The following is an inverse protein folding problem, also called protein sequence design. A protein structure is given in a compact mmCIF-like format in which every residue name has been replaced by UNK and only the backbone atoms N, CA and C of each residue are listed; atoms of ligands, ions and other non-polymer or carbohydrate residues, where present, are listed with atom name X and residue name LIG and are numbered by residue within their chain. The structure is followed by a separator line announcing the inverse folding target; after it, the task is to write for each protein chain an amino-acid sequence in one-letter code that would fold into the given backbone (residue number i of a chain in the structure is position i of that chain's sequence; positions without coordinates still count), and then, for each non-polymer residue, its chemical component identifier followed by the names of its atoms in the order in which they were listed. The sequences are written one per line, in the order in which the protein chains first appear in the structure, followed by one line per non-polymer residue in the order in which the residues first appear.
data_IF_555745474230
#
_entry.id   IF_555745474230
#
_cell.length_a   1.000
_cell.length_b   1.000
_cell.length_c   1.000
_cell.angle_alpha   90.00
_cell.angle_beta   90.00
_cell.angle_gamma   90.00
#
_symmetry.space_group_name_H-M   'P 1'
#
loop_
_entity.id
_entity.type
_entity.pdbx_description
1 polymer ?
#
# COMPACT_ATOMS: atom_id res chain seq x y z
N UNK A 1 -15.80 6.69 12.06
CA UNK A 1 -14.84 6.30 13.18
C UNK A 1 -13.79 5.11 13.14
N UNK A 2 -12.39 5.64 13.85
CA UNK A 2 -11.09 4.80 13.45
C UNK A 2 -10.67 3.91 14.58
N UNK A 3 -10.80 2.97 14.31
CA UNK A 3 -10.17 1.85 15.37
C UNK A 3 -9.08 1.65 15.58
N UNK A 4 -8.32 2.25 14.86
CA UNK A 4 -6.66 2.11 14.53
C UNK A 4 -6.16 2.56 13.85
N UNK A 5 -4.95 3.36 14.30
CA UNK A 5 -4.04 4.00 13.06
C UNK A 5 -2.51 3.90 12.87
N UNK A 6 -1.86 3.57 12.37
CA UNK A 6 -0.72 3.46 12.62
C UNK A 6 0.01 4.55 11.83
N UNK A 7 1.15 5.61 11.89
CA UNK A 7 1.53 6.73 11.33
C UNK A 7 2.78 6.31 11.52
N UNK A 8 3.51 6.99 10.32
CA UNK A 8 4.69 7.62 10.20
C UNK A 8 5.51 7.99 11.08
N UNK A 9 6.17 8.06 12.43
CA UNK A 9 6.88 8.93 13.18
C UNK A 9 7.16 9.97 12.34
N UNK A 10 7.35 11.45 12.73
CA UNK A 10 7.87 12.36 12.52
C UNK A 10 9.23 12.66 11.70
N UNK A 11 10.08 12.31 13.07
CA UNK A 11 11.23 11.70 12.07
C UNK A 11 12.01 11.00 11.37
N UNK A 12 11.08 9.93 11.33
CA UNK A 12 10.87 8.57 10.27
C UNK A 12 10.26 9.56 8.59
N UNK A 13 9.27 10.01 8.62
CA UNK A 13 8.98 10.72 7.98
C UNK A 13 9.42 11.42 6.75
N UNK A 14 10.24 12.66 7.84
CA UNK A 14 10.91 13.49 7.61
C UNK A 14 12.80 13.19 6.99
N UNK A 15 12.84 11.86 7.48
CA UNK A 15 14.19 10.92 6.69
C UNK A 15 13.74 10.36 5.42
N UNK A 16 12.50 9.17 5.20
CA UNK A 16 12.50 9.14 3.88
C UNK A 16 12.03 10.52 3.24
N UNK A 17 11.82 11.83 3.41
CA UNK A 17 11.21 12.55 2.34
C UNK A 17 12.67 12.84 1.76
N UNK A 18 13.79 13.35 2.99
CA UNK A 18 14.79 13.62 2.51
C UNK A 18 15.28 12.57 1.60
N UNK A 19 15.47 12.09 1.27
CA UNK A 19 16.22 10.56 0.75
C UNK A 19 15.10 10.74 -1.13
N UNK A 20 13.65 10.78 -0.67
CA UNK A 20 13.23 10.55 -1.67
C UNK A 20 13.50 12.18 -2.75
N UNK A 21 13.26 13.49 -1.76
CA UNK A 21 14.30 14.86 -2.31
C UNK A 21 15.38 14.53 -2.86
N UNK A 22 16.49 13.97 -2.16
CA UNK A 22 17.51 13.62 -3.00
C UNK A 22 17.94 13.03 -4.25
N UNK A 23 16.90 12.32 -4.55
CA UNK A 23 16.57 10.90 -5.82
C UNK A 23 15.81 11.63 -6.61
N UNK A 24 15.30 13.29 -6.56
CA UNK A 24 14.44 13.58 -7.25
C UNK A 24 12.71 13.35 -7.43
N UNK A 25 12.50 13.04 -6.81
CA UNK A 25 10.98 11.83 -6.35
C UNK A 25 9.83 13.20 -5.41
N UNK A 26 9.10 13.52 -5.64
CA UNK A 26 7.97 14.21 -5.02
C UNK A 26 7.18 12.89 -4.63
N UNK A 27 6.75 12.67 -2.84
CA UNK A 27 5.93 12.00 -2.88
C UNK A 27 4.26 12.74 -2.73
N UNK A 28 3.21 11.90 -2.54
CA UNK A 28 1.69 11.89 -2.33
C UNK A 28 1.72 11.20 -1.04
N UNK A 29 1.39 11.79 0.06
CA UNK A 29 1.31 11.52 1.26
C UNK A 29 -0.50 11.62 1.93
N UNK A 30 -0.58 10.32 2.12
CA UNK A 30 -1.45 9.91 2.72
C UNK A 30 -2.05 10.25 4.53
N UNK A 31 -2.74 10.68 5.09
CA UNK A 31 -3.48 11.13 5.92
C UNK A 31 -4.88 10.64 6.79
N UNK A 32 -5.85 11.06 7.82
CA UNK A 32 -7.10 10.99 7.66
C UNK A 32 -7.68 12.18 7.61
N UNK A 33 -7.48 11.98 6.18
CA UNK A 33 -7.97 13.66 6.18
C UNK A 33 -9.75 12.86 4.96
N UNK A 34 -10.39 12.22 4.78
CA UNK A 34 -11.26 11.83 4.38
C UNK A 34 -12.58 12.83 4.77
N UNK A 35 -12.64 12.70 5.71
CA UNK A 35 -14.12 13.96 6.55
C UNK A 35 -13.50 15.53 5.62
N UNK A 36 -12.55 15.78 5.52
CA UNK A 36 -11.90 17.19 4.93
C UNK A 36 -11.88 17.69 3.14
N UNK A 37 -12.84 16.44 2.88
CA UNK A 37 -13.02 16.25 2.04
C UNK A 37 -12.00 16.09 0.32
N UNK A 38 -10.80 15.97 1.02
CA UNK A 38 -9.58 15.20 0.03
C UNK A 38 -8.87 14.30 0.52
N UNK A 39 -8.28 13.66 -0.49
CA UNK A 39 -7.34 12.15 0.03
C UNK A 39 -6.00 12.19 0.18
N UNK A 40 -5.40 13.14 -0.44
CA UNK A 40 -4.00 13.11 0.51
C UNK A 40 -3.48 14.35 -0.28
N UNK A 41 -1.97 14.83 0.04
CA UNK A 41 -1.41 15.53 -0.36
C UNK A 41 -0.70 15.49 -1.14
N UNK A 42 0.14 16.92 -1.46
CA UNK A 42 0.89 16.64 -2.80
C UNK A 42 1.52 18.39 -2.65
N UNK A 43 2.74 17.92 -3.47
CA UNK A 43 3.77 19.50 -3.35
C UNK A 43 3.33 20.36 -4.31
N UNK A 44 2.53 19.57 -5.59
CA UNK A 44 2.27 20.68 -6.71
C UNK A 44 1.67 19.57 -7.41
N UNK A 45 1.17 20.33 -8.36
CA UNK A 45 -0.16 19.11 -9.59
C UNK A 45 0.46 19.00 -10.69
N UNK A 46 1.74 19.92 -11.32
CA UNK A 46 2.72 19.68 -12.46
C UNK A 46 3.82 18.90 -12.22
N UNK A 47 3.82 17.74 -11.52
CA UNK A 47 5.31 16.88 -11.58
C UNK A 47 5.99 16.72 -12.80
N UNK A 48 7.01 16.43 -12.51
CA UNK A 48 8.39 16.21 -13.55
C UNK A 48 7.84 14.96 -13.88
N UNK A 49 7.90 14.08 -13.22
CA UNK A 49 7.54 12.68 -13.56
C UNK A 49 6.46 12.40 -14.04
N UNK A 50 6.20 12.07 -15.65
CA UNK A 50 5.18 11.42 -16.56
C UNK A 50 4.33 10.54 -15.50
N UNK A 51 4.69 9.59 -14.29
CA UNK A 51 3.49 8.57 -14.09
C UNK A 51 2.87 9.50 -13.07
N UNK A 52 3.69 10.24 -12.25
CA UNK A 52 2.89 11.22 -11.01
C UNK A 52 2.19 12.17 -11.60
N UNK A 53 2.57 13.18 -12.95
CA UNK A 53 1.76 13.53 -13.37
C UNK A 53 0.91 13.00 -13.78
N UNK A 54 0.73 11.92 -14.61
CA UNK A 54 -1.08 11.02 -15.07
C UNK A 54 -1.99 11.07 -14.04
N UNK A 55 -1.03 10.62 -12.59
CA UNK A 55 -1.69 9.79 -11.21
C UNK A 55 -2.65 11.37 -10.97
N UNK A 56 -1.75 12.38 -11.06
CA UNK A 56 -2.21 13.70 -10.15
C UNK A 56 -3.61 14.32 -11.35
N UNK A 57 -3.36 13.96 -12.61
CA UNK A 57 -4.36 14.56 -13.63
C UNK A 57 -5.86 13.87 -13.03
N UNK A 58 -5.70 12.29 -13.37
CA UNK A 58 -7.00 11.69 -12.83
C UNK A 58 -7.55 11.36 -11.50
N UNK A 59 -7.03 12.12 -10.95
CA UNK A 59 -7.20 12.26 -9.26
C UNK A 59 -7.41 13.61 -8.96
N UNK A 60 -7.87 14.62 -9.93
CA UNK A 60 -7.84 16.02 -10.15
C UNK A 60 -8.89 16.14 -8.87
N UNK A 61 -9.24 16.94 -8.20
CA UNK A 61 -10.05 17.51 -6.90
C UNK A 61 -9.40 16.36 -5.47
N UNK A 62 -9.18 14.97 -5.75
CA UNK A 62 -8.83 14.12 -4.01
C UNK A 62 -7.57 14.74 -3.60
N UNK A 63 -7.39 16.04 -3.93
CA UNK A 63 -5.64 16.46 -3.46
C UNK A 63 -5.71 17.85 -2.78
N UNK A 64 -5.06 17.85 -1.49
CA UNK A 64 -4.33 19.38 -1.18
C UNK A 64 -3.23 19.64 -1.18
N UNK A 65 -3.01 21.23 -1.98
CA UNK A 65 -1.80 21.61 -2.29
C UNK A 65 -1.35 21.43 -0.44
N UNK A 66 0.31 21.14 -0.67
CA UNK A 66 1.00 21.22 0.80
C UNK A 66 2.52 21.83 0.42
N UNK A 67 2.87 23.03 -0.14
CA UNK A 67 4.31 23.39 -0.40
C UNK A 67 5.29 23.06 0.16
N UNK A 68 5.24 22.91 1.63
CA UNK A 68 6.21 22.52 2.49
C UNK A 68 6.18 21.29 3.19
N UNK A 69 5.61 20.25 2.37
CA UNK A 69 5.61 18.89 2.41
C UNK A 69 6.90 17.97 2.63
N UNK A 70 7.80 18.68 1.85
CA UNK A 70 9.47 17.85 1.98
C UNK A 70 9.94 18.64 3.05
N UNK A 71 9.76 19.32 3.65
CA UNK A 71 10.67 19.98 5.00
C UNK A 71 9.80 19.83 6.21
N UNK A 72 8.53 20.32 6.15
CA UNK A 72 7.40 20.50 7.39
C UNK A 72 6.07 19.79 7.13
N UNK A 73 6.47 18.65 7.24
CA UNK A 73 4.72 17.64 6.57
C UNK A 73 4.40 17.44 7.23
N UNK A 74 2.89 17.62 7.66
CA UNK A 74 1.92 17.50 8.03
C UNK A 74 1.54 16.03 9.10
N UNK A 75 0.81 16.37 10.28
CA UNK A 75 1.14 15.12 11.43
C UNK A 75 -0.49 14.12 10.37
N UNK A 76 -0.03 12.97 11.34
CA UNK A 76 -0.62 12.12 11.20
C UNK A 76 -0.74 10.79 9.95
N UNK A 77 0.42 11.04 9.30
CA UNK A 77 0.67 10.61 7.65
C UNK A 77 0.98 9.33 7.86
N UNK A 78 -0.11 8.14 7.53
CA UNK A 78 0.24 6.38 7.84
C UNK A 78 0.83 6.40 6.51
N UNK A 79 0.68 6.73 5.62
CA UNK A 79 1.49 5.69 4.06
C UNK A 79 1.15 7.23 3.12
N UNK A 80 2.57 7.02 2.36
CA UNK A 80 3.04 7.87 1.06
C UNK A 80 3.28 6.76 -0.31
N UNK A 81 3.68 7.70 -1.30
CA UNK A 81 3.98 7.07 -2.74
C UNK A 81 4.50 7.83 -3.56
N UNK A 82 5.44 7.64 -4.60
CA UNK A 82 5.78 8.20 -5.63
C UNK A 82 5.95 7.47 -6.95
N UNK A 83 5.97 7.51 -7.82
CA UNK A 83 5.73 6.72 -9.10
C UNK A 83 6.48 7.34 -9.77
N UNK A 84 6.87 5.99 -10.75
CA UNK A 84 8.13 5.93 -12.20
C UNK A 84 8.04 4.73 -12.46
N UNK A 85 9.10 4.66 -13.41
CA UNK A 85 9.40 2.93 -13.63
C UNK A 85 9.55 2.09 -12.70
N UNK A 86 9.38 1.05 -13.30
CA UNK A 86 9.66 -0.14 -12.17
C UNK A 86 11.73 -0.35 -12.01
N UNK A 87 12.31 -0.15 -12.62
CA UNK A 87 13.68 0.11 -11.99
C UNK A 87 13.91 1.12 -11.20
N UNK A 88 13.26 2.55 -11.27
CA UNK A 88 13.90 3.40 -10.56
C UNK A 88 13.08 3.16 -9.33
N UNK A 89 11.61 2.49 -9.57
CA UNK A 89 10.84 2.61 -7.96
C UNK A 89 11.51 1.45 -7.19
N UNK A 90 12.14 0.07 -8.26
CA UNK A 90 12.98 -0.48 -6.82
C UNK A 90 14.22 -0.14 -6.63
N UNK A 91 15.03 0.54 -7.27
CA UNK A 91 16.14 1.14 -7.03
C UNK A 91 15.84 1.99 -5.92
N UNK A 92 14.71 2.96 -5.43
CA UNK A 92 14.48 3.59 -4.43
C UNK A 92 13.75 2.91 -3.19
N UNK A 93 12.96 2.00 -3.57
CA UNK A 93 12.71 1.16 -2.30
C UNK A 93 14.20 0.51 -1.37
N UNK A 94 14.50 0.12 -2.47
CA UNK A 94 16.23 -1.00 -2.03
C UNK A 94 17.01 0.59 -1.10
N UNK A 95 17.32 2.22 -2.04
CA UNK A 95 17.75 2.72 -0.77
C UNK A 95 17.24 3.27 0.12
N UNK A 96 15.60 3.48 0.34
CA UNK A 96 15.30 3.24 1.32
C UNK A 96 15.29 2.57 2.36
N UNK A 97 15.34 1.20 2.76
CA UNK A 97 15.65 0.05 3.10
C UNK A 97 17.03 0.13 3.77
N UNK A 98 18.32 0.83 2.81
CA UNK A 98 19.09 0.59 3.09
C UNK A 98 19.97 2.05 3.88
N UNK A 99 18.71 3.06 4.07
CA UNK A 99 19.28 4.34 4.81
C UNK A 99 18.49 4.31 5.82
N UNK A 100 17.02 3.57 6.05
CA UNK A 100 16.29 3.54 7.19
C UNK A 100 16.00 1.98 7.61
N UNK A 101 17.18 1.32 7.20
CA UNK A 101 16.71 -0.55 7.92
C UNK A 101 15.60 -0.47 9.59
N UNK A 102 14.93 -1.52 8.76
CA UNK A 102 13.76 -1.99 9.74
C UNK A 102 13.07 -0.77 10.32
N UNK A 103 13.22 0.28 10.12
CA UNK A 103 11.87 1.61 10.19
C UNK A 103 10.97 1.28 9.65
N UNK A 104 10.88 1.60 8.00
CA UNK A 104 9.07 1.34 7.31
C UNK A 104 9.36 -0.02 6.42
N UNK A 105 8.40 0.02 6.36
CA UNK A 105 8.16 -1.31 4.75
C UNK A 105 7.70 -0.17 3.43
N UNK A 106 8.64 -1.12 2.28
CA UNK A 106 8.22 -0.19 1.26
C UNK A 106 7.39 -1.53 0.06
N UNK A 107 6.92 -1.29 -0.69
CA UNK A 107 6.08 -1.98 -1.49
C UNK A 107 6.05 -1.33 -3.16
N UNK A 108 6.97 -2.27 -4.46
CA UNK A 108 6.70 -1.59 -5.71
C UNK A 108 5.54 -2.24 -5.91
N UNK A 109 4.86 -1.62 -6.65
CA UNK A 109 3.29 -1.93 -7.05
C UNK A 109 3.06 -1.40 -8.74
N UNK A 110 2.23 -2.34 -9.03
CA UNK A 110 1.77 -1.76 -10.24
C UNK A 110 -0.25 -1.57 -10.46
N UNK A 111 -0.36 -0.75 -10.74
CA UNK A 111 -1.71 -0.12 -10.74
C UNK A 111 -2.14 -0.24 -11.99
N UNK A 112 -3.24 -1.17 -12.70
CA UNK A 112 -3.75 -1.18 -13.64
C UNK A 112 -4.34 -0.05 -14.49
N UNK A 113 -4.67 0.64 -13.33
CA UNK A 113 -5.10 2.28 -14.12
C UNK A 113 -3.80 3.48 -14.19
N UNK A 114 -3.16 3.17 -14.18
CA UNK A 114 -1.99 4.24 -13.95
C UNK A 114 -0.90 3.67 -15.18
N UNK A 115 -0.41 4.08 -15.46
CA UNK A 115 1.13 4.21 -16.45
C UNK A 115 2.42 4.12 -15.33
N UNK A 116 3.54 3.05 -15.25
CA UNK A 116 4.53 3.15 -14.44
C UNK A 116 3.88 2.27 -13.02
N UNK A 117 4.88 2.44 -12.34
CA UNK A 117 4.72 1.73 -10.75
C UNK A 117 4.85 2.33 -9.43
N UNK A 118 4.19 1.98 -8.86
CA UNK A 118 4.27 2.79 -6.83
C UNK A 118 5.85 2.29 -6.14
N UNK A 119 6.01 2.98 -6.04
CA UNK A 119 7.13 2.91 -4.94
C UNK A 119 6.43 3.88 -3.31
N UNK A 120 6.04 2.65 -2.32
CA UNK A 120 4.69 2.71 -1.34
C UNK A 120 6.04 2.90 0.11
N UNK A 121 5.39 3.79 0.41
CA UNK A 121 6.37 3.75 2.16
C UNK A 121 4.92 3.70 3.32
N UNK A 122 5.23 2.97 3.99
CA UNK A 122 4.13 2.77 5.40
C UNK A 122 5.23 2.24 6.34
N UNK A 123 4.49 2.72 7.89
CA UNK A 123 5.36 2.59 9.14
C UNK A 123 5.49 0.92 9.19
N UNK A 124 6.36 0.57 9.56
CA UNK A 124 7.27 -1.09 9.44
C UNK A 124 5.93 -1.81 10.22
N UNK A 125 5.70 -2.99 9.52
CA UNK A 125 4.41 -3.97 10.04
C UNK A 125 3.18 -3.50 9.65
N UNK A 126 3.30 -2.86 9.03
CA UNK A 126 1.48 -1.49 8.74
C UNK A 126 0.77 -3.00 7.37
N UNK A 127 0.63 -3.75 7.43
CA UNK A 127 0.30 -4.75 6.65
C UNK A 127 -1.39 -4.81 6.60
N UNK A 128 -1.69 -4.83 5.43
CA UNK A 128 -3.22 -5.33 5.04
C UNK A 128 -3.51 -6.78 6.50
N UNK A 129 -2.57 -7.28 6.80
CA UNK A 129 -2.83 -8.71 8.01
C UNK A 129 -2.63 -8.30 9.44
N UNK A 130 -1.40 -7.11 9.28
CA UNK A 130 -2.25 -6.62 10.73
C UNK A 130 -2.98 -5.86 11.27
N UNK A 131 -4.22 -5.50 10.45
CA UNK A 131 -4.90 -5.03 10.36
C UNK A 131 -6.28 -5.77 10.66
N UNK A 132 -6.26 -6.84 9.68
CA UNK A 132 -6.96 -7.91 9.95
C UNK A 132 -6.59 -8.18 11.47
N UNK A 133 -5.75 -8.99 11.64
CA UNK A 133 -5.30 -9.82 12.94
C UNK A 133 -6.08 -8.39 14.18
N UNK A 134 -5.50 -7.51 13.86
CA UNK A 134 -6.13 -6.56 15.32
C UNK A 134 -7.38 -6.65 15.75
N UNK A 135 -8.39 -6.61 14.59
CA UNK A 135 -9.67 -6.79 14.50
C UNK A 135 -10.05 -7.98 15.02
N UNK A 136 -9.67 -9.35 14.53
CA UNK A 136 -10.00 -10.48 14.44
C UNK A 136 -9.68 -10.90 16.16
N UNK A 137 -8.59 -9.97 17.12
CA UNK A 137 -8.33 -10.14 18.13
C UNK A 137 -9.14 -9.56 18.91
N UNK A 138 -9.54 -8.53 18.63
CA UNK A 138 -10.99 -7.98 19.38
C UNK A 138 -12.40 -8.67 19.47
N UNK A 139 -11.86 -9.07 18.20
CA UNK A 139 -13.84 -10.40 18.07
C UNK A 139 -13.15 -11.55 18.74
N UNK A 140 -12.51 -12.03 19.15
CA UNK A 140 -11.98 -13.54 19.53
C UNK A 140 -11.86 -14.57 18.45
N UNK A 141 -11.59 -13.96 16.85
CA UNK A 141 -11.40 -14.55 15.92
C UNK A 141 -9.89 -15.19 16.08
N UNK A 142 -9.46 -16.22 15.64
CA UNK A 142 -8.53 -17.07 15.57
C UNK A 142 -7.45 -17.09 13.94
N UNK A 143 -6.36 -17.22 14.01
CA UNK A 143 -6.14 -16.66 12.62
C UNK A 143 -6.43 -18.21 11.71
N UNK A 144 -6.48 -18.87 11.92
CA UNK A 144 -7.36 -20.86 11.80
C UNK A 144 -8.70 -20.52 11.05
N UNK A 145 -9.38 -19.12 11.55
CA UNK A 145 -10.34 -18.94 10.95
C UNK A 145 -11.29 -18.24 10.10
N UNK A 146 -9.70 -17.66 9.64
CA UNK A 146 -9.81 -16.80 8.74
C UNK A 146 -9.93 -17.08 7.36
N UNK A 147 -10.56 -16.52 6.60
CA UNK A 147 -10.21 -16.78 5.08
C UNK A 147 -9.68 -15.68 4.23
N UNK A 148 -7.99 -15.29 3.80
CA UNK A 148 -8.28 -14.24 3.15
C UNK A 148 -7.50 -14.36 1.52
N UNK A 149 -8.19 -13.75 0.68
CA UNK A 149 -8.14 -13.67 -0.59
C UNK A 149 -7.04 -12.30 -1.28
N UNK A 150 -6.35 -12.61 -2.30
CA UNK A 150 -5.59 -11.90 -2.86
C UNK A 150 -5.04 -11.54 -3.84
N UNK A 151 -4.40 -10.84 -4.74
CA UNK A 151 -4.40 -10.65 -5.88
C UNK A 151 -2.54 -9.99 -6.23
N UNK A 152 -1.75 -9.07 -5.47
CA UNK A 152 -0.35 -8.84 -5.27
C UNK A 152 0.00 -8.69 -4.11
N UNK A 153 1.70 -8.47 -4.13
CA UNK A 153 2.39 -8.59 -3.26
C UNK A 153 1.66 -8.21 -1.48
N UNK A 154 1.54 -7.18 -1.61
CA UNK A 154 0.73 -6.35 -0.48
C UNK A 154 -0.25 -7.37 0.29
N UNK A 155 -0.62 -8.31 -0.32
CA UNK A 155 -1.59 -9.77 0.32
C UNK A 155 -0.68 -10.86 0.83
N UNK A 156 0.70 -10.94 0.64
CA UNK A 156 1.07 -12.15 1.07
C UNK A 156 1.05 -12.40 2.34
N UNK A 157 0.95 -11.50 3.00
CA UNK A 157 1.32 -11.85 4.75
C UNK A 157 -0.06 -12.33 4.93
N UNK A 158 -1.36 -11.67 4.46
CA UNK A 158 -2.82 -12.45 5.11
C UNK A 158 -3.01 -13.65 4.30
N UNK A 159 -2.30 -13.69 3.05
CA UNK A 159 -2.79 -15.04 2.10
C UNK A 159 -1.49 -16.38 2.79
N UNK A 160 -0.39 -16.33 3.55
CA UNK A 160 0.20 -17.22 4.42
C UNK A 160 0.00 -17.08 5.89
N UNK A 161 -0.62 -16.32 6.22
CA UNK A 161 -0.87 -16.42 7.82
C UNK A 161 -2.55 -16.85 8.15
N UNK A 162 -3.61 -16.48 7.07
CA UNK A 162 -5.11 -16.79 7.51
C UNK A 162 -5.09 -18.67 7.43
N UNK A 163 -5.66 -19.14 8.42
CA UNK A 163 -6.16 -20.47 7.98
C UNK A 163 -6.28 -21.08 6.43
N UNK A 164 -7.02 -19.75 5.40
CA UNK A 164 -7.29 -20.16 4.00
C UNK A 164 -6.44 -19.85 3.28
N UNK A 165 -5.68 -19.10 2.64
CA UNK A 165 -4.62 -18.00 2.05
C UNK A 165 -5.30 -18.57 0.96
N UNK A 166 -5.71 -17.49 -0.24
CA UNK A 166 -6.66 -18.24 -1.86
C UNK A 166 -5.52 -16.84 -2.27
N UNK A 167 -5.27 -17.01 -3.49
CA UNK A 167 -4.39 -16.36 -5.00
C UNK A 167 -5.58 -16.46 -5.54
N UNK A 168 -6.24 -14.91 -6.18
CA UNK A 168 -6.79 -15.08 -7.25
C UNK A 168 -5.83 -15.01 -8.56
N UNK A 169 -6.80 -15.94 -9.41
CA UNK A 169 -6.07 -16.51 -11.19
C UNK A 169 -5.36 -15.39 -11.47
N UNK A 170 -5.33 -14.06 -11.62
CA UNK A 170 -5.03 -13.01 -11.90
C UNK A 170 -3.48 -12.54 -11.05
N UNK A 171 -3.29 -13.20 -10.27
CA UNK A 171 -2.68 -12.74 -9.06
C UNK A 171 -1.13 -12.80 -9.58
N UNK A 172 -0.04 -12.05 -8.54
CA UNK A 172 1.38 -12.06 -9.18
C UNK A 172 1.91 -13.98 -8.68
N UNK A 173 2.61 -14.46 -9.79
CA UNK A 173 3.49 -15.50 -9.26
C UNK A 173 4.04 -16.13 -7.89
N UNK A 174 4.26 -14.93 -6.80
CA UNK A 174 4.69 -15.09 -5.80
C UNK A 174 3.74 -15.74 -4.37
N UNK A 175 2.51 -14.72 -4.89
CA UNK A 175 1.49 -15.09 -4.42
C UNK A 175 0.35 -16.11 -4.46
N UNK A 176 0.49 -16.75 -5.91
CA UNK A 176 0.30 -18.25 -6.20
C UNK A 176 1.20 -19.19 -5.47
N UNK A 177 2.46 -19.05 -5.23
CA UNK A 177 3.64 -19.89 -4.83
C UNK A 177 3.39 -19.76 -3.14
N UNK A 178 2.24 -18.95 -2.92
CA UNK A 178 2.54 -18.97 -1.49
C UNK A 178 0.80 -18.97 -0.26
N UNK A 179 -0.33 -19.07 -1.56
CA UNK A 179 -1.02 -19.50 -0.85
C UNK A 179 -1.50 -20.57 -1.15
N UNK A 180 -2.53 -21.52 -0.05
CA UNK A 180 -3.56 -22.55 -0.11
C UNK A 180 -3.96 -23.52 -1.12
N UNK A 181 -4.76 -22.52 -1.93
CA UNK A 181 -5.78 -22.26 -3.26
C UNK A 181 -5.40 -21.08 -4.38
N UNK A 182 -5.86 -21.73 -5.60
CA UNK A 182 -5.60 -20.50 -6.02
C UNK A 182 -6.89 -20.96 -7.30
N UNK A 183 -7.96 -19.64 -7.20
CA UNK A 183 -9.23 -19.15 -7.24
C UNK A 183 -9.09 -18.83 -8.91
N UNK A 184 -10.11 -19.03 -9.61
CA UNK A 184 -10.22 -18.26 -10.58
C UNK A 184 -10.10 -17.11 -10.63
N UNK A 185 -9.99 -16.32 -12.33
CA UNK A 185 -9.22 -14.71 -12.07
C UNK A 185 -10.73 -14.05 -11.50
N UNK A 186 -10.48 -12.63 -11.54
CA UNK A 186 -11.91 -11.90 -10.75
C UNK A 186 -12.67 -11.50 -12.06
N UNK A 187 -11.78 -11.68 -13.57
CA UNK A 187 -13.14 -11.55 -14.62
C UNK A 187 -14.07 -12.82 -14.52
N UNK A 188 -13.90 -13.68 -14.24
CA UNK A 188 -14.21 -15.24 -13.70
C UNK A 188 -14.88 -15.80 -12.78
N UNK A 189 -15.74 -14.77 -12.12
CA UNK A 189 -16.00 -14.49 -10.53
C UNK A 189 -15.66 -15.49 -9.64
N UNK A 190 -14.08 -15.54 -9.86
CA UNK A 190 -13.23 -16.42 -8.80
C UNK A 190 -13.53 -16.24 -7.08
N UNK A 191 -13.91 -15.01 -7.33
CA UNK A 191 -14.14 -14.94 -5.39
C UNK A 191 -15.65 -15.74 -5.11
N UNK A 192 -16.49 -16.31 -5.96
CA UNK A 192 -17.10 -17.04 -5.98
C UNK A 192 -16.96 -18.31 -5.05
N UNK A 193 -16.06 -18.70 -5.78
CA UNK A 193 -15.43 -19.86 -5.25
C UNK A 193 -14.77 -19.80 -4.18
N UNK A 194 -13.87 -18.98 -3.48
CA UNK A 194 -13.23 -18.60 -2.64
C UNK A 194 -14.01 -18.43 -1.23
N UNK A 195 -15.53 -17.97 -1.39
CA UNK A 195 -16.50 -17.76 -0.92
C UNK A 195 -16.98 -19.75 -0.35
N UNK A 196 -17.38 -20.47 -1.40
CA UNK A 196 -18.05 -21.43 -1.51
C UNK A 196 -16.84 -22.66 -0.36
N UNK A 197 -15.19 -22.27 -0.54
CA UNK A 197 -14.06 -22.89 -0.43
C UNK A 197 -14.17 -22.56 1.36
N UNK A 198 -14.84 -21.19 1.93
CA UNK A 198 -14.61 -20.65 3.27
C UNK A 198 -15.82 -21.34 4.06
N UNK A 199 -17.02 -21.70 3.47
CA UNK A 199 -17.73 -22.18 4.08
C UNK A 199 -17.98 -23.67 3.64
N UNK A 200 -16.88 -24.17 3.13
CA UNK A 200 -16.97 -25.84 3.35
C UNK A 200 -17.68 -26.42 2.32
N UNK A 201 -17.97 -25.92 1.23
CA UNK A 201 -18.61 -25.88 0.23
C UNK A 201 -17.46 -26.80 -1.30
#
# INVERSE_FOLDING_TARGET
FTLYQAELSRPLLCGALAILGESGYEPLLYADTYQHGFDFFCVRTDAEQPELAEYLAKNAGCHRLYPELMTDPPPGVFAGFTMGTRAQMLELANLLQRRLPDQLDTHVLRSPFYHGYMCEIAPRGATKWSAVRRLAEDWQIAPDEICAAGDDVNDLAMVREAGLGVAMGNAVDELKAAADRIAPTHDEDGIVQVVEWALGK
#
